data_IF_944902599421
#
_entry.id   IF_944902599421
#
_cell.length_a   1.000
_cell.length_b   1.000
_cell.length_c   1.000
_cell.angle_alpha   90.00
_cell.angle_beta   90.00
_cell.angle_gamma   90.00
#
_symmetry.space_group_name_H-M   'P 1'
#
loop_
_entity.id
_entity.type
_entity.pdbx_description
1 polymer ?
#
# COMPACT_ATOMS: atom_id res chain seq x y z
N UNK A 1 21.46 5.33 14.78
CA UNK A 1 21.40 5.42 13.62
C UNK A 1 19.69 5.67 13.42
N UNK A 2 19.58 6.35 12.06
CA UNK A 2 18.45 6.54 11.59
C UNK A 2 17.61 5.33 10.57
N UNK A 3 16.98 5.26 11.14
CA UNK A 3 16.42 3.72 10.20
C UNK A 3 14.90 4.50 9.61
N UNK A 4 14.65 3.89 8.57
CA UNK A 4 13.51 4.38 7.55
C UNK A 4 12.91 2.51 7.05
N UNK A 5 11.48 2.90 7.14
CA UNK A 5 10.79 1.65 6.60
C UNK A 5 10.46 1.96 5.64
N UNK A 6 10.34 1.13 4.60
CA UNK A 6 9.83 1.32 3.31
C UNK A 6 8.56 0.45 3.20
N UNK A 7 7.16 0.75 2.79
CA UNK A 7 5.86 0.12 3.23
C UNK A 7 5.39 -0.28 1.49
N UNK A 8 5.41 -1.25 1.11
CA UNK A 8 5.35 -1.38 -0.46
C UNK A 8 4.03 -2.03 -0.52
N UNK A 9 2.99 -0.95 -1.37
CA UNK A 9 1.39 -1.64 -2.20
C UNK A 9 1.00 -2.00 -1.06
N UNK A 10 0.97 -1.79 0.12
CA UNK A 10 -0.24 -1.84 1.22
C UNK A 10 -1.27 -0.60 0.54
N UNK A 11 -1.84 -1.04 -0.14
CA UNK A 11 -3.24 -0.14 -0.95
C UNK A 11 -4.28 -1.02 -1.65
N UNK A 12 -5.58 -0.58 -1.39
CA UNK A 12 -6.61 -1.20 -1.47
C UNK A 12 -6.74 -1.83 -2.78
N UNK A 13 -6.34 -1.11 -3.81
CA UNK A 13 -6.39 -1.94 -5.00
C UNK A 13 -5.74 -3.39 -5.10
N UNK A 14 -5.21 -3.41 -4.36
CA UNK A 14 -4.21 -4.79 -3.81
C UNK A 14 -4.79 -5.80 -2.79
N UNK A 15 -5.35 -5.51 -1.76
CA UNK A 15 -5.77 -5.84 -0.37
C UNK A 15 -7.53 -5.74 -0.32
N UNK A 16 -7.84 -5.63 -1.15
CA UNK A 16 -9.17 -5.52 -1.04
C UNK A 16 -9.98 -5.93 -2.14
N UNK A 17 -11.54 -7.01 -2.56
CA UNK A 17 -12.32 -7.50 -3.09
C UNK A 17 -12.95 -6.72 -3.84
N UNK A 18 -12.80 -7.07 -4.78
CA UNK A 18 -13.63 -6.43 -6.06
C UNK A 18 -12.88 -5.40 -6.92
N UNK A 19 -10.88 -5.16 -6.53
CA UNK A 19 -10.25 -4.94 -7.48
C UNK A 19 -9.75 -6.07 -8.58
N UNK A 20 -9.12 -5.15 -9.77
CA UNK A 20 -8.96 -6.31 -10.82
C UNK A 20 -7.51 -6.80 -10.10
N UNK A 21 -6.78 -6.35 -9.51
CA UNK A 21 -5.08 -7.41 -9.25
C UNK A 21 -5.68 -7.18 -7.70
N UNK A 22 -6.53 -7.90 -6.84
CA UNK A 22 -6.51 -8.55 -5.68
C UNK A 22 -5.89 -9.44 -5.70
N UNK A 23 -5.19 -9.55 -4.63
CA UNK A 23 -4.01 -10.32 -4.33
C UNK A 23 -4.83 -11.71 -3.41
N UNK A 24 -6.10 -11.70 -2.78
CA UNK A 24 -6.60 -12.66 -2.34
C UNK A 24 -6.49 -12.61 -0.92
N UNK A 25 -7.55 -13.49 -0.29
CA UNK A 25 -7.88 -13.46 1.28
C UNK A 25 -6.48 -13.47 2.14
N UNK A 26 -5.50 -14.35 1.57
CA UNK A 26 -4.66 -14.81 2.14
C UNK A 26 -3.34 -13.71 2.77
N UNK A 27 -3.39 -12.58 1.67
CA UNK A 27 -2.91 -11.55 1.27
C UNK A 27 -3.07 -10.58 2.82
N UNK A 28 -4.00 -10.69 2.93
CA UNK A 28 -5.05 -9.63 4.16
C UNK A 28 -3.86 -10.33 5.34
N UNK A 29 -3.85 -11.62 5.81
CA UNK A 29 -3.21 -11.82 6.81
C UNK A 29 -1.96 -11.10 7.34
N UNK A 30 -1.42 -10.78 6.44
CA UNK A 30 -0.11 -10.03 7.13
C UNK A 30 -0.25 -8.59 7.35
N UNK A 31 -1.41 -8.14 6.91
CA UNK A 31 -1.48 -6.66 8.06
C UNK A 31 -1.50 -7.18 9.40
N UNK A 32 -1.83 -7.32 10.24
CA UNK A 32 -1.38 -7.48 12.14
C UNK A 32 -0.09 -7.42 12.01
N UNK A 33 0.49 -8.27 11.01
CA UNK A 33 2.34 -8.52 11.67
C UNK A 33 2.69 -6.51 11.21
N UNK A 34 2.25 -6.57 9.87
CA UNK A 34 3.03 -5.22 9.23
C UNK A 34 2.84 -4.05 9.97
N UNK A 35 1.33 -3.89 10.74
CA UNK A 35 0.58 -3.39 12.13
C UNK A 35 1.63 -2.95 12.88
N UNK A 36 2.09 -3.93 13.63
CA UNK A 36 2.84 -4.37 14.66
C UNK A 36 4.64 -4.04 14.24
N UNK A 37 5.07 -4.40 13.47
CA UNK A 37 6.45 -3.52 12.84
C UNK A 37 6.39 -2.69 12.84
N UNK A 38 5.16 -1.61 12.19
CA UNK A 38 5.15 -0.02 11.86
C UNK A 38 5.21 0.69 13.39
N UNK A 39 4.21 -0.14 14.35
CA UNK A 39 4.61 0.72 15.38
C UNK A 39 5.47 0.73 16.24
N UNK A 40 6.26 -0.67 16.42
CA UNK A 40 7.25 -0.87 16.49
C UNK A 40 8.47 0.58 16.11
N UNK A 41 8.83 0.26 14.98
CA UNK A 41 9.68 1.36 14.25
C UNK A 41 9.52 3.21 14.57
N UNK A 42 8.16 3.43 14.82
CA UNK A 42 7.49 4.37 14.73
C UNK A 42 8.28 4.73 16.38
N UNK A 43 7.68 3.73 16.93
CA UNK A 43 8.45 4.41 18.47
C UNK A 43 9.86 4.13 18.77
N UNK A 44 10.79 3.44 18.53
CA UNK A 44 11.68 3.67 18.16
C UNK A 44 13.03 5.10 17.41
N UNK A 45 11.66 5.92 16.77
CA UNK A 45 11.69 7.14 15.87
C UNK A 45 12.50 6.86 14.64
N UNK A 46 12.18 5.36 13.91
CA UNK A 46 11.89 5.01 12.65
C UNK A 46 11.06 6.11 12.00
N UNK A 47 11.82 6.35 10.21
CA UNK A 47 10.76 6.89 9.25
C UNK A 47 9.94 5.49 8.67
N UNK A 48 8.71 6.56 8.33
CA UNK A 48 7.68 5.56 7.97
C UNK A 48 7.76 6.10 6.34
N UNK A 49 7.77 4.99 4.89
CA UNK A 49 7.55 5.78 3.86
C UNK A 49 6.57 4.68 3.39
N UNK A 50 5.38 4.98 2.49
CA UNK A 50 4.66 4.17 1.83
C UNK A 50 5.01 4.52 0.33
N UNK A 51 5.19 3.88 -0.11
CA UNK A 51 5.43 3.24 -2.10
C UNK A 51 4.25 2.70 -2.32
N UNK A 52 3.28 3.43 -2.94
CA UNK A 52 2.32 2.91 -3.77
C UNK A 52 2.31 2.92 -5.35
N UNK A 53 2.16 2.12 -5.98
CA UNK A 53 1.43 1.96 -7.40
C UNK A 53 0.45 2.82 -7.65
N UNK A 54 0.80 4.19 -8.56
CA UNK A 54 0.25 5.00 -9.02
C UNK A 54 -0.17 5.21 -10.46
N UNK A 55 -0.48 4.41 -11.16
CA UNK A 55 -0.40 4.62 -12.75
C UNK A 55 -1.15 5.45 -12.97
N UNK A 56 -0.68 6.05 -14.80
CA UNK A 56 -1.57 6.87 -15.59
C UNK A 56 -2.24 5.99 -16.44
N UNK A 57 -3.65 6.33 -17.06
CA UNK A 57 -4.53 5.63 -17.42
C UNK A 57 -3.94 4.98 -18.63
N UNK A 58 -2.87 4.87 -19.57
CA UNK A 58 -2.29 4.51 -20.69
C UNK A 58 -0.97 3.88 -20.06
N UNK A 59 -0.47 3.45 -18.94
CA UNK A 59 0.95 2.77 -18.30
C UNK A 59 0.84 1.48 -19.25
N UNK A 60 2.06 1.82 -19.76
CA UNK A 60 2.51 0.39 -20.61
C UNK A 60 2.42 -1.33 -19.71
N UNK A 61 2.64 -1.13 -18.38
CA UNK A 61 2.08 -2.28 -17.75
C UNK A 61 0.75 -2.75 -17.61
N UNK A 62 -0.24 -2.28 -18.10
CA UNK A 62 -1.59 -2.37 -18.61
C UNK A 62 -1.56 -3.29 -19.73
N UNK A 63 -0.42 -3.76 -20.59
CA UNK A 63 -0.23 -4.63 -21.62
C UNK A 63 -0.15 -6.14 -20.93
N UNK A 64 0.92 -6.21 -19.66
CA UNK A 64 0.94 -7.49 -19.36
C UNK A 64 0.21 -7.68 -17.68
N UNK A 65 -0.15 -6.53 -17.29
CA UNK A 65 -0.89 -6.95 -15.87
C UNK A 65 -2.46 -6.15 -16.00
N UNK A 66 -3.76 -6.61 -15.11
CA UNK A 66 -4.96 -5.82 -15.65
C UNK A 66 -4.61 -4.48 -15.29
N UNK A 67 -5.61 -3.93 -15.56
CA UNK A 67 -5.38 -1.87 -15.06
C UNK A 67 -5.92 -2.24 -13.66
N UNK A 68 -5.03 -1.36 -13.08
CA UNK A 68 -5.04 -1.70 -11.36
C UNK A 68 -4.09 -0.24 -10.88
N UNK A 69 -4.68 0.52 -10.18
CA UNK A 69 -3.63 1.30 -9.11
C UNK A 69 -3.84 3.16 -10.15
N UNK A 70 -4.74 3.17 -10.68
CA UNK A 70 -4.61 3.92 -11.75
C UNK A 70 -4.99 5.70 -10.92
N UNK A 71 -4.56 6.56 -11.22
CA UNK A 71 -4.48 7.78 -10.60
C UNK A 71 -5.69 8.47 -10.34
N UNK A 72 -6.35 8.79 -9.68
CA UNK A 72 -7.53 9.83 -8.86
C UNK A 72 -8.51 8.90 -8.75
N UNK A 73 -8.37 7.35 -8.67
CA UNK A 73 -9.13 6.01 -8.05
C UNK A 73 -8.83 5.95 -6.42
N UNK A 74 -9.51 5.21 -5.73
CA UNK A 74 -9.02 4.87 -4.75
C UNK A 74 -7.88 3.87 -4.46
N UNK A 75 -7.75 2.85 -5.55
CA UNK A 75 -7.01 1.90 -5.63
C UNK A 75 -5.45 2.39 -5.34
N UNK A 76 -4.77 3.62 -5.42
CA UNK A 76 -3.95 3.60 -4.86
C UNK A 76 -3.62 4.04 -3.71
N UNK A 77 -4.42 4.02 -2.90
CA UNK A 77 -4.71 4.60 -1.70
C UNK A 77 -4.34 3.41 -0.49
N UNK A 78 -3.70 3.76 0.88
CA UNK A 78 -3.11 3.10 1.82
C UNK A 78 -3.95 2.33 2.08
N UNK A 79 -4.38 1.21 2.71
CA UNK A 79 -5.84 0.30 3.17
C UNK A 79 -5.97 0.96 5.03
N UNK A 80 -7.11 1.05 5.02
CA UNK A 80 -7.25 1.97 6.53
C UNK A 80 -6.83 1.39 7.75
N UNK A 81 -6.34 0.20 7.71
CA UNK A 81 -5.94 -1.09 8.88
C UNK A 81 -4.51 -0.20 9.12
N UNK A 82 -3.74 0.95 8.36
CA UNK A 82 -2.34 1.15 8.08
C UNK A 82 -2.12 2.76 7.99
N UNK A 83 -3.45 3.35 8.30
CA UNK A 83 -3.98 4.93 7.64
C UNK A 83 -3.70 5.44 8.78
N UNK A 84 -3.41 5.00 10.21
CA UNK A 84 -2.40 6.22 11.29
C UNK A 84 -1.26 6.01 11.20
N UNK A 85 -0.37 5.64 10.31
CA UNK A 85 1.10 5.65 9.75
C UNK A 85 1.20 6.67 8.50
N UNK A 86 -0.09 6.78 8.20
CA UNK A 86 0.09 7.65 6.92
C UNK A 86 0.03 9.09 6.79
N UNK A 87 0.90 10.23 6.42
CA UNK A 87 1.24 11.45 6.63
C UNK A 87 0.80 12.09 5.65
N UNK A 88 0.52 11.81 4.43
CA UNK A 88 0.25 12.28 3.11
C UNK A 88 -0.87 11.92 2.24
N UNK A 89 -1.70 12.60 1.37
CA UNK A 89 -2.25 11.81 0.74
C UNK A 89 -1.56 10.83 -0.83
N UNK A 90 -2.00 10.33 -1.93
CA UNK A 90 -1.42 10.25 -2.86
C UNK A 90 -2.08 11.07 -4.20
#
# INVERSE_FOLDING_TARGET
MANVVLVIDMVKGFLEPGHNLYCGDESREIIPRVHGLLARELAAGSEILFISDHHDPDDLEFQVFPVHCVKGTEEPNVIHELAEFVTGDN
#
